data_IF_278108586397
#
_entry.id   IF_278108586397
#
_cell.length_a   1.000
_cell.length_b   1.000
_cell.length_c   1.000
_cell.angle_alpha   90.00
_cell.angle_beta   90.00
_cell.angle_gamma   90.00
#
_symmetry.space_group_name_H-M   'P 1'
#
loop_
_entity.id
_entity.type
_entity.pdbx_description
1 polymer ?
#
# COMPACT_ATOMS: atom_id res chain seq x y z
N UNK A 1 -49.65 -0.84 -27.39
CA UNK A 1 -48.91 -1.04 -25.94
C UNK A 1 -47.25 -0.69 -25.81
N UNK A 2 -47.31 0.62 -25.00
CA UNK A 2 -46.39 0.88 -25.27
C UNK A 2 -45.14 0.04 -24.40
N UNK A 3 -44.23 -0.46 -24.77
CA UNK A 3 -43.32 -1.00 -24.15
C UNK A 3 -41.82 -0.19 -23.60
N UNK A 4 -41.91 0.22 -22.54
CA UNK A 4 -40.88 0.89 -21.86
C UNK A 4 -39.36 -0.43 -22.03
N UNK A 5 -38.53 -0.18 -22.85
CA UNK A 5 -37.24 -1.03 -22.77
C UNK A 5 -36.59 -0.17 -21.23
N UNK A 6 -36.65 -0.38 -19.61
CA UNK A 6 -35.78 -0.14 -18.77
C UNK A 6 -34.40 -0.63 -19.22
N UNK A 7 -33.00 0.08 -19.47
CA UNK A 7 -31.94 -0.10 -19.38
C UNK A 7 -31.27 0.33 -18.14
N UNK A 8 -30.95 -1.36 -17.41
CA UNK A 8 -30.11 -1.30 -16.08
C UNK A 8 -29.19 -1.59 -16.52
N UNK A 9 -28.31 -0.02 -16.40
CA UNK A 9 -26.61 0.28 -16.16
C UNK A 9 -26.21 -0.25 -14.80
N UNK A 10 -25.88 -1.50 -14.54
CA UNK A 10 -25.09 -2.23 -13.72
C UNK A 10 -23.73 -1.45 -13.58
N UNK A 11 -23.99 -0.17 -12.68
CA UNK A 11 -22.42 0.50 -12.13
C UNK A 11 -21.60 -0.73 -11.24
N UNK A 12 -20.86 -1.49 -12.14
CA UNK A 12 -20.01 -2.36 -11.18
C UNK A 12 -19.24 -1.37 -10.62
N UNK A 13 -19.20 -0.96 -9.31
CA UNK A 13 -17.72 -0.17 -8.70
C UNK A 13 -16.79 -1.25 -8.47
N UNK A 14 -15.76 -0.98 -8.77
CA UNK A 14 -14.60 -1.76 -8.69
C UNK A 14 -14.27 -1.82 -7.75
N UNK A 15 -14.36 -2.78 -6.61
CA UNK A 15 -13.79 -3.22 -5.28
C UNK A 15 -12.42 -3.28 -5.09
N UNK A 16 -11.94 -4.26 -6.43
CA UNK A 16 -10.23 -4.10 -6.34
C UNK A 16 -9.78 -2.87 -6.80
N UNK A 17 -10.27 -1.72 -7.26
CA UNK A 17 -9.98 -0.10 -7.25
C UNK A 17 -9.53 0.43 -6.07
N UNK A 18 -10.55 0.10 -4.76
CA UNK A 18 -10.91 1.12 -3.83
C UNK A 18 -9.77 0.70 -2.37
N UNK A 19 -8.91 -0.32 -2.98
CA UNK A 19 -7.96 -0.85 -1.90
C UNK A 19 -6.80 -0.31 -2.41
N UNK A 20 -6.37 -0.34 -3.83
CA UNK A 20 -5.41 0.08 -4.83
C UNK A 20 -4.97 1.37 -4.09
N UNK A 21 -6.42 2.30 -4.65
CA UNK A 21 -6.48 3.82 -4.44
C UNK A 21 -6.39 4.41 -3.31
N UNK A 22 -6.45 3.20 -1.94
CA UNK A 22 -6.54 4.06 -0.72
C UNK A 22 -4.89 3.94 -0.42
N UNK A 23 -4.25 2.40 -0.83
CA UNK A 23 -2.94 2.49 -0.44
C UNK A 23 -1.96 3.84 -1.62
N UNK A 24 -2.12 4.27 -2.90
CA UNK A 24 -1.74 5.19 -3.46
C UNK A 24 -1.97 6.15 -3.00
N UNK A 25 -2.86 6.39 -2.56
CA UNK A 25 -3.37 7.92 -1.51
C UNK A 25 -2.46 7.90 -0.61
N UNK A 26 -2.68 6.69 -0.05
CA UNK A 26 -1.52 6.89 1.39
C UNK A 26 0.31 7.37 0.95
N UNK A 27 0.19 6.46 0.30
CA UNK A 27 1.79 6.58 0.04
C UNK A 27 2.43 7.90 -0.67
N UNK A 28 1.51 8.74 -1.72
CA UNK A 28 1.36 9.55 -2.02
C UNK A 28 1.58 11.13 -1.02
N UNK A 29 0.66 10.56 0.26
CA UNK A 29 0.63 12.38 0.95
C UNK A 29 1.37 11.80 1.95
N UNK A 30 1.78 9.96 2.60
CA UNK A 30 2.94 10.24 3.37
C UNK A 30 4.35 11.18 2.89
N UNK A 31 4.19 10.93 1.58
CA UNK A 31 5.81 11.59 0.83
C UNK A 31 5.64 13.04 1.22
N UNK A 32 4.42 13.83 1.15
CA UNK A 32 4.08 14.89 0.77
C UNK A 32 4.56 15.17 2.91
N UNK A 33 3.72 14.58 3.54
CA UNK A 33 3.72 14.75 5.13
C UNK A 33 4.79 14.90 5.06
N UNK A 34 5.88 13.52 4.94
CA UNK A 34 7.54 13.99 5.66
C UNK A 34 8.12 15.21 5.04
N UNK A 35 8.00 15.68 3.96
CA UNK A 35 8.36 17.18 3.52
C UNK A 35 7.84 18.30 4.33
N UNK A 36 7.07 17.78 5.39
CA UNK A 36 6.11 18.88 6.86
C UNK A 36 5.13 19.85 6.35
N UNK A 37 4.19 18.78 5.40
CA UNK A 37 2.93 19.41 4.65
C UNK A 37 1.58 19.16 5.85
N UNK A 38 1.07 20.76 5.97
CA UNK A 38 -0.33 21.21 7.04
C UNK A 38 -1.37 20.48 6.30
N UNK A 39 -2.40 19.00 6.35
CA UNK A 39 -3.50 19.08 5.44
C UNK A 39 -4.41 19.61 6.53
N UNK A 40 -5.07 20.34 5.18
CA UNK A 40 -6.48 20.58 5.73
C UNK A 40 -7.61 20.17 5.44
N UNK A 41 -8.03 18.70 4.60
CA UNK A 41 -8.80 17.67 4.60
C UNK A 41 -8.93 17.32 6.20
N UNK A 42 -10.28 16.36 5.82
CA UNK A 42 -10.73 15.39 6.71
C UNK A 42 -9.47 14.56 7.34
N UNK A 43 -9.99 13.70 6.51
CA UNK A 43 -8.81 12.86 6.05
C UNK A 43 -7.24 12.62 6.11
N UNK A 44 -6.51 13.77 5.56
CA UNK A 44 -5.12 14.02 6.11
C UNK A 44 -4.98 13.93 7.51
N UNK A 45 -5.73 14.86 7.96
CA UNK A 45 -5.38 15.28 9.83
C UNK A 45 -5.97 13.92 10.63
N UNK A 46 -6.74 12.74 10.12
CA UNK A 46 -7.09 11.78 10.81
C UNK A 46 -5.54 11.19 10.61
N UNK A 47 -5.11 10.55 9.30
CA UNK A 47 -3.98 10.10 9.17
C UNK A 47 -2.82 10.32 9.38
N UNK A 48 -2.53 11.56 9.12
CA UNK A 48 -1.24 12.32 9.59
C UNK A 48 -0.87 13.11 10.84
N UNK A 49 -2.20 13.27 11.82
CA UNK A 49 -2.10 14.28 12.65
C UNK A 49 -1.66 15.67 12.84
N UNK A 50 -0.56 16.37 11.55
CA UNK A 50 0.06 17.52 11.50
C UNK A 50 0.51 18.38 13.13
N UNK A 51 1.24 16.76 13.46
CA UNK A 51 1.43 17.18 15.06
C UNK A 51 3.20 18.01 14.64
N UNK A 52 3.71 17.70 13.55
CA UNK A 52 4.89 18.13 13.08
C UNK A 52 4.91 19.26 11.81
N UNK A 53 4.10 18.86 10.97
CA UNK A 53 4.32 20.16 9.78
C UNK A 53 4.73 21.31 10.06
N UNK A 54 5.44 21.79 8.82
CA UNK A 54 5.56 23.45 8.60
C UNK A 54 5.13 24.19 7.97
N UNK A 55 4.11 23.47 6.85
CA UNK A 55 2.88 24.68 6.53
C UNK A 55 2.17 24.18 5.34
N UNK A 56 1.51 24.74 4.75
CA UNK A 56 0.80 24.78 3.37
C UNK A 56 1.63 23.98 1.89
N UNK A 57 2.80 24.52 1.89
CA UNK A 57 3.83 24.66 1.04
C UNK A 57 5.29 24.20 1.60
N UNK A 58 5.62 23.12 0.76
CA UNK A 58 6.44 22.36 1.08
C UNK A 58 7.35 21.92 -0.33
N UNK A 59 8.81 21.68 -0.03
CA UNK A 59 9.59 21.31 -1.38
C UNK A 59 9.58 20.15 -1.36
N UNK A 60 9.71 19.58 -2.39
CA UNK A 60 10.01 18.16 -2.41
C UNK A 60 11.53 17.95 -2.74
N UNK A 61 12.33 16.87 -2.04
CA UNK A 61 13.39 16.60 -2.89
C UNK A 61 13.28 15.73 -4.45
N UNK A 62 14.51 15.87 -5.51
CA UNK A 62 13.92 15.30 -6.56
C UNK A 62 13.69 13.64 -6.76
N UNK A 63 14.09 13.07 -5.63
CA UNK A 63 13.72 11.56 -5.67
C UNK A 63 12.34 11.42 -5.38
N UNK A 64 11.85 12.23 -4.50
CA UNK A 64 10.38 12.34 -3.64
C UNK A 64 9.40 12.67 -4.48
N UNK A 65 9.60 14.13 -5.25
CA UNK A 65 9.51 14.64 -6.40
C UNK A 65 8.70 13.09 -7.48
N UNK A 66 9.98 12.54 -7.93
CA UNK A 66 9.64 11.54 -8.85
C UNK A 66 8.59 10.20 -8.34
N UNK A 67 8.49 10.07 -7.18
CA UNK A 67 7.61 8.89 -6.13
C UNK A 67 6.32 9.46 -6.31
N UNK A 68 6.23 10.72 -5.84
CA UNK A 68 4.46 11.70 -5.91
C UNK A 68 4.14 11.75 -7.65
N UNK A 69 5.44 11.51 -8.78
CA UNK A 69 4.86 11.68 -9.71
C UNK A 69 4.65 10.14 -9.93
N UNK A 70 5.39 9.07 -9.80
CA UNK A 70 4.68 7.68 -10.34
C UNK A 70 3.35 7.32 -9.72
N UNK A 71 3.38 7.22 -8.45
CA UNK A 71 1.82 7.61 -7.76
C UNK A 71 0.59 8.10 -8.15
N UNK A 72 1.19 9.31 -8.88
CA UNK A 72 0.07 10.09 -9.39
C UNK A 72 -0.52 9.42 -10.90
N UNK A 73 0.74 8.69 -11.66
CA UNK A 73 0.33 8.06 -12.71
C UNK A 73 -0.61 6.59 -12.79
N UNK A 74 -0.18 6.11 -11.34
CA UNK A 74 -0.86 5.15 -11.01
C UNK A 74 -2.35 5.12 -10.87
N UNK A 75 -2.41 6.30 -9.63
CA UNK A 75 -3.70 6.78 -9.55
C UNK A 75 -4.80 6.97 -10.61
N UNK A 76 -3.83 7.47 -11.40
CA UNK A 76 -4.27 7.98 -12.87
C UNK A 76 -4.91 6.83 -13.77
N UNK A 77 -4.41 5.62 -13.74
CA UNK A 77 -4.32 4.30 -14.10
C UNK A 77 -5.98 3.50 -13.91
N UNK A 78 -5.65 3.19 -12.27
CA UNK A 78 -6.65 3.23 -11.56
C UNK A 78 -7.99 4.32 -11.59
N UNK A 79 -8.12 4.87 -11.88
CA UNK A 79 -9.25 6.05 -11.73
C UNK A 79 -9.35 6.23 -10.39
N UNK A 80 -8.84 6.53 -9.74
CA UNK A 80 -8.39 7.08 -7.99
C UNK A 80 -9.38 8.12 -8.05
N UNK A 81 -10.63 8.37 -6.82
CA UNK A 81 -11.36 8.81 -6.52
C UNK A 81 -11.31 8.64 -4.82
N UNK A 82 -10.37 9.21 -3.81
CA UNK A 82 -10.45 8.46 -2.65
C UNK A 82 -11.41 9.48 -2.08
N UNK A 83 -12.48 9.47 -0.86
CA UNK A 83 -13.10 10.52 -0.38
C UNK A 83 -12.26 10.89 0.52
N UNK A 84 -11.48 12.38 0.75
CA UNK A 84 -11.11 13.25 1.72
C UNK A 84 -12.03 13.68 2.44
N UNK A 85 -13.48 13.55 2.73
CA UNK A 85 -14.07 14.14 3.82
C UNK A 85 -14.07 12.81 4.99
N UNK A 86 -14.09 12.06 4.64
CA UNK A 86 -14.22 10.85 5.94
C UNK A 86 -12.59 10.96 6.79
N UNK A 87 -12.46 10.49 8.07
CA UNK A 87 -11.38 10.61 9.04
C UNK A 87 -11.30 8.97 8.66
N UNK A 88 -11.48 8.13 8.64
CA UNK A 88 -10.53 6.97 8.47
C UNK A 88 -9.98 6.73 6.53
N UNK A 89 -9.16 5.81 6.62
CA UNK A 89 -8.36 5.36 5.75
C UNK A 89 -9.23 3.83 5.26
N UNK A 90 -9.07 3.29 4.47
CA UNK A 90 -9.55 1.67 3.74
C UNK A 90 -8.50 1.32 3.97
N UNK A 91 -7.29 1.19 4.66
CA UNK A 91 -6.30 0.53 4.46
C UNK A 91 -5.92 -0.73 4.98
N UNK A 92 -5.62 -1.44 4.95
CA UNK A 92 -5.51 -2.59 6.14
C UNK A 92 -4.19 -2.85 6.72
N UNK A 93 -3.17 -2.41 6.44
CA UNK A 93 -2.21 -2.13 6.98
C UNK A 93 -1.73 -1.05 7.21
N UNK A 94 -2.77 -0.07 7.21
CA UNK A 94 -1.83 1.65 7.85
C UNK A 94 -1.00 1.44 9.31
N UNK A 95 -1.07 0.53 9.59
CA UNK A 95 -0.61 0.81 10.78
C UNK A 95 1.16 0.16 10.48
N UNK A 96 1.17 -0.38 9.82
CA UNK A 96 2.43 -1.48 8.94
C UNK A 96 3.28 -0.03 8.47
N UNK A 97 2.14 0.62 7.62
CA UNK A 97 2.97 1.74 6.54
C UNK A 97 2.91 2.93 7.47
N UNK A 98 3.15 3.44 8.70
CA UNK A 98 3.74 4.28 9.72
C UNK A 98 4.90 3.70 10.16
N UNK A 99 5.02 2.72 10.02
CA UNK A 99 6.51 2.24 10.43
C UNK A 99 7.79 2.45 9.53
N UNK A 100 7.43 2.62 8.19
CA UNK A 100 7.97 2.25 6.98
C UNK A 100 9.36 3.44 6.75
N UNK A 101 10.62 3.34 6.07
CA UNK A 101 11.13 4.67 6.13
C UNK A 101 11.08 4.57 4.44
N UNK A 102 11.23 3.56 3.81
CA UNK A 102 11.23 3.51 2.56
C UNK A 102 9.43 3.07 1.85
N UNK A 103 8.82 3.73 1.79
CA UNK A 103 7.32 3.58 1.13
C UNK A 103 7.01 2.79 -0.22
N UNK A 104 6.41 1.77 -0.16
CA UNK A 104 6.32 0.89 -0.98
C UNK A 104 5.35 1.63 -2.22
N UNK A 105 4.85 1.54 -3.63
CA UNK A 105 3.74 2.22 -4.51
C UNK A 105 2.87 0.74 -4.73
N UNK A 106 1.49 0.79 -5.02
CA UNK A 106 1.01 -0.28 -5.63
C UNK A 106 0.98 -0.38 -6.58
N UNK A 107 1.05 -1.74 -7.07
CA UNK A 107 1.54 -2.14 -8.48
C UNK A 107 0.14 -2.41 -9.05
N UNK A 108 0.01 -2.60 -10.06
CA UNK A 108 -0.89 -3.17 -10.86
C UNK A 108 -1.58 -5.02 -11.04
N UNK A 109 -0.35 -5.53 -10.49
CA UNK A 109 -0.29 -6.89 -10.77
C UNK A 109 -0.40 -7.34 -9.28
N UNK A 110 -0.95 -8.32 -8.62
CA UNK A 110 -1.30 -8.84 -7.49
C UNK A 110 -1.06 -10.51 -7.41
N UNK A 111 -0.48 -11.13 -6.47
CA UNK A 111 -0.15 -12.50 -6.65
C UNK A 111 -0.14 -12.69 -4.72
N UNK A 112 -0.12 -14.24 -4.39
CA UNK A 112 -0.05 -13.94 -3.21
C UNK A 112 0.56 -16.21 -2.90
N UNK A 113 1.67 -15.78 -2.30
CA UNK A 113 1.43 -17.33 -1.66
C UNK A 113 1.21 -17.95 -0.33
N UNK A 114 0.49 -18.85 -0.28
CA UNK A 114 -0.64 -19.15 0.23
C UNK A 114 0.22 -20.14 1.24
N UNK A 115 -0.07 -20.13 2.42
CA UNK A 115 0.65 -21.27 3.06
C UNK A 115 2.63 -21.16 2.92
N UNK A 116 2.76 -20.36 3.65
CA UNK A 116 4.71 -19.94 3.67
C UNK A 116 5.03 -21.31 4.36
N UNK A 117 6.06 -21.91 3.24
CA UNK A 117 6.77 -23.25 4.36
C UNK A 117 8.56 -22.76 4.57
N UNK A 118 8.62 -21.80 4.37
CA UNK A 118 9.80 -21.09 4.52
C UNK A 118 10.41 -20.78 5.76
N UNK A 119 11.62 -20.49 6.43
CA UNK A 119 11.83 -20.08 7.86
C UNK A 119 11.23 -18.48 8.14
N UNK A 120 11.18 -18.19 9.63
CA UNK A 120 10.74 -17.27 10.15
C UNK A 120 12.01 -16.36 9.35
N UNK A 121 11.05 -15.17 8.47
CA UNK A 121 11.81 -14.10 7.51
C UNK A 121 11.34 -13.29 8.19
N UNK A 122 12.81 -12.15 8.14
CA UNK A 122 12.19 -10.76 8.65
C UNK A 122 11.99 -9.90 7.91
N UNK A 123 10.95 -8.81 7.92
CA UNK A 123 10.85 -7.70 7.36
C UNK A 123 11.04 -6.27 7.70
N UNK A 124 11.63 -5.82 6.58
CA UNK A 124 12.26 -4.11 7.13
C UNK A 124 11.46 -3.35 6.54
N UNK A 125 11.82 -2.27 7.53
CA UNK A 125 10.93 -0.92 7.06
C UNK A 125 11.57 -0.20 5.84
N UNK A 126 12.60 -0.83 5.57
CA UNK A 126 13.31 0.10 4.18
C UNK A 126 14.09 -0.63 3.04
N UNK A 127 13.91 -0.64 2.05
CA UNK A 127 14.68 -1.25 0.92
C UNK A 127 16.32 -1.23 1.37
N UNK A 128 16.76 -1.49 2.47
CA UNK A 128 18.10 -1.84 2.68
C UNK A 128 18.28 -2.99 4.01
N UNK A 129 19.03 -3.20 4.05
CA UNK A 129 19.78 -4.32 4.82
C UNK A 129 19.90 -3.28 6.38
N UNK A 130 20.26 -2.53 6.40
CA UNK A 130 20.23 -1.53 7.96
C UNK A 130 19.05 -1.30 8.51
N UNK A 131 17.68 -1.04 7.62
CA UNK A 131 17.02 -1.02 8.03
C UNK A 131 16.09 -1.99 9.33
N UNK A 132 15.35 -1.51 10.03
CA UNK A 132 15.15 -2.03 11.36
C UNK A 132 14.13 -3.05 10.93
N UNK A 133 13.89 -4.53 11.59
CA UNK A 133 12.56 -5.22 11.36
C UNK A 133 11.57 -4.57 12.57
N UNK A 134 10.61 -4.54 11.11
CA UNK A 134 9.17 -4.27 11.41
C UNK A 134 8.29 -5.29 11.18
N UNK A 135 8.47 -6.31 10.51
CA UNK A 135 7.29 -7.58 10.42
C UNK A 135 8.30 -8.89 10.57
N UNK A 136 7.82 -9.87 10.54
CA UNK A 136 8.03 -11.13 10.13
C UNK A 136 6.85 -12.14 9.66
N UNK A 137 7.35 -12.77 8.73
CA UNK A 137 6.60 -13.66 7.98
C UNK A 137 7.27 -15.24 8.92
N UNK A 138 6.01 -16.17 8.80
CA UNK A 138 6.45 -17.41 10.29
C UNK A 138 5.45 -18.49 8.84
N UNK A 139 5.45 -19.35 9.44
CA UNK A 139 5.12 -20.87 8.55
C UNK A 139 3.58 -20.69 8.57
N UNK A 140 2.96 -20.86 7.68
CA UNK A 140 1.37 -20.90 7.05
C UNK A 140 1.08 -19.37 6.58
N UNK A 141 1.75 -18.64 7.12
CA UNK A 141 1.30 -17.04 6.05
C UNK A 141 0.79 -17.38 5.31
N UNK A 142 -0.26 -16.58 4.87
CA UNK A 142 -0.26 -16.03 3.66
C UNK A 142 0.17 -14.62 2.94
N UNK A 143 1.20 -14.78 2.19
CA UNK A 143 2.22 -13.60 1.67
C UNK A 143 1.66 -12.96 0.36
N UNK A 144 1.27 -11.79 1.12
CA UNK A 144 0.74 -10.94 -0.40
C UNK A 144 1.55 -9.97 -1.27
N UNK A 145 1.93 -10.65 -2.56
CA UNK A 145 2.52 -9.05 -3.30
C UNK A 145 1.74 -8.39 -4.07
N UNK A 146 2.28 -7.11 -4.15
CA UNK A 146 0.98 -6.26 -4.74
C UNK A 146 1.35 -4.97 -4.81
N UNK A 147 3.17 -4.97 -4.83
CA UNK A 147 3.79 -3.82 -5.03
C UNK A 147 4.88 -3.42 -5.88
N UNK A 148 5.54 -2.47 -6.48
CA UNK A 148 6.39 -2.18 -7.22
C UNK A 148 7.80 -2.92 -6.76
N UNK A 149 8.75 -3.89 -7.21
CA UNK A 149 9.52 -4.18 -6.64
C UNK A 149 10.64 -3.24 -6.81
N UNK A 150 11.94 -3.05 -5.46
CA UNK A 150 12.98 -2.46 -5.77
C UNK A 150 14.07 -2.94 -5.80
N UNK A 151 14.63 -3.35 -6.74
CA UNK A 151 16.05 -3.86 -6.98
C UNK A 151 15.11 -5.61 -6.39
N UNK A 152 16.61 -6.80 -5.31
CA UNK A 152 15.73 -7.14 -4.99
C UNK A 152 14.90 -7.23 -4.26
N UNK A 153 13.95 -6.55 -3.87
CA UNK A 153 12.80 -5.87 -2.58
C UNK A 153 11.74 -5.79 -3.31
N UNK A 154 10.78 -6.31 -2.01
CA UNK A 154 9.20 -6.41 -2.06
C UNK A 154 8.86 -5.80 -1.25
N UNK A 155 8.22 -5.19 -0.82
CA UNK A 155 6.81 -5.04 -0.02
C UNK A 155 5.97 -5.79 -0.08
N UNK A 156 5.68 -7.21 1.16
CA UNK A 156 4.60 -7.22 1.35
C UNK A 156 4.04 -7.33 2.72
N UNK A 157 2.96 -8.14 2.69
CA UNK A 157 2.28 -8.14 4.26
C UNK A 157 1.61 -9.36 3.88
N UNK A 158 1.58 -10.16 5.17
CA UNK A 158 1.14 -11.57 5.85
C UNK A 158 -0.15 -11.16 6.43
N UNK A 159 -0.64 -12.36 5.91
CA UNK A 159 -2.19 -12.42 6.56
C UNK A 159 -2.78 -14.01 6.79
N UNK A 160 -3.61 -14.33 7.58
CA UNK A 160 -4.51 -15.29 7.91
C UNK A 160 -5.35 -15.78 6.29
N UNK A 161 -5.87 -16.75 6.49
CA UNK A 161 -6.83 -17.05 5.63
C UNK A 161 -8.16 -16.05 5.37
N UNK A 162 -8.33 -15.42 6.30
CA UNK A 162 -9.17 -13.88 6.72
C UNK A 162 -8.34 -12.71 5.59
N UNK A 163 -7.41 -12.77 5.26
CA UNK A 163 -6.85 -11.81 4.37
C UNK A 163 -6.60 -10.36 5.44
N UNK A 164 -6.62 -10.64 6.70
CA UNK A 164 -6.38 -9.37 7.56
C UNK A 164 -5.07 -8.98 7.63
N UNK A 165 -4.62 -8.20 7.18
CA UNK A 165 -2.91 -7.74 7.40
C UNK A 165 -2.46 -8.30 8.71
N UNK A 166 -1.65 -8.70 9.04
CA UNK A 166 -1.06 -8.84 10.31
C UNK A 166 0.52 -9.02 10.79
N UNK A 167 1.45 -8.94 9.54
CA UNK A 167 2.56 -8.24 9.60
C UNK A 167 2.85 -7.76 8.51
N UNK A 168 4.18 -7.05 7.81
CA UNK A 168 4.39 -6.91 6.60
C UNK A 168 5.51 -5.82 6.69
N UNK A 169 6.37 -5.41 5.50
CA UNK A 169 7.52 -4.65 5.45
C UNK A 169 8.21 -5.45 4.11
N UNK A 170 9.60 -4.73 4.30
CA UNK A 170 10.17 -5.21 2.54
C UNK A 170 11.14 -6.55 2.99
N UNK A 171 10.69 -6.99 1.82
CA UNK A 171 11.59 -8.74 1.98
C UNK A 171 12.92 -8.68 1.11
N UNK A 172 13.79 -8.99 1.20
CA UNK A 172 14.92 -8.90 0.19
C UNK A 172 14.73 -10.75 -0.11
N UNK A 173 14.59 -10.32 -1.16
CA UNK A 173 13.84 -11.81 -2.37
C UNK A 173 15.32 -12.68 -2.65
N UNK A 174 16.48 -12.11 -2.84
CA UNK A 174 17.40 -12.91 -2.86
C UNK A 174 18.18 -13.61 -1.55
N UNK A 175 17.54 -13.27 -0.46
CA UNK A 175 17.68 -13.73 0.18
C UNK A 175 17.20 -15.19 1.10
N UNK A 176 15.66 -15.21 0.61
CA UNK A 176 14.85 -16.52 0.79
C UNK A 176 14.72 -17.07 -0.39
N UNK A 177 14.81 -18.51 -0.26
CA UNK A 177 14.18 -19.27 -1.19
C UNK A 177 12.40 -19.26 -0.81
N UNK A 178 11.79 -18.70 -1.76
CA UNK A 178 9.94 -18.55 -1.56
C UNK A 178 9.68 -19.93 -1.81
N UNK A 179 9.02 -20.94 -0.77
CA UNK A 179 7.91 -22.17 -0.76
C UNK A 179 7.37 -22.11 -0.82
N UNK A 180 5.93 -21.97 -1.23
CA UNK A 180 4.32 -21.77 -1.09
C UNK A 180 3.89 -23.33 -0.94
N UNK A 181 2.90 -23.56 -0.67
CA UNK A 181 1.90 -24.41 -0.59
C UNK A 181 1.04 -24.67 -1.68
N UNK A 182 0.66 -23.39 -2.32
CA UNK A 182 -0.12 -22.93 -3.21
C UNK A 182 0.32 -21.25 -3.56
N UNK A 183 -0.10 -20.86 -4.66
CA UNK A 183 0.38 -20.06 -5.20
C UNK A 183 -0.85 -18.98 -6.08
N UNK A 184 -1.22 -18.25 -5.73
CA UNK A 184 -2.80 -17.47 -5.98
C UNK A 184 -1.78 -16.27 -6.86
N UNK A 185 -3.02 -15.86 -8.40
CA UNK A 185 -2.37 -14.72 -9.26
C UNK A 185 -3.37 -14.74 -10.45
#
# INVERSE_FOLDING_TARGET
MKSFAAALCLLASPVLASDACHDLWFTRNAVIDRAGYCFGSPLGRAVFNNGDCIGKSVSLPPHAGRMVALVKEMEARFGCRVNNKQTYLDLDDLFLRHQLWDLPVRDEFESACLGWLGPVTGLRAGHRPDAPLVGLIVAGDYVSYSHIPVGSWTYVTTSGPDWQATSGGWLDTSLVQEQCREVAG
#
